data_IF_880146584123
#
_entry.id   IF_880146584123
#
_cell.length_a   1.000
_cell.length_b   1.000
_cell.length_c   1.000
_cell.angle_alpha   90.00
_cell.angle_beta   90.00
_cell.angle_gamma   90.00
#
_symmetry.space_group_name_H-M   'P 1'
#
loop_
_entity.id
_entity.type
_entity.pdbx_description
1 polymer ?
#
# COMPACT_ATOMS: atom_id res chain seq x y z
N UNK A 1 -9.71 66.60 21.28
CA UNK A 1 -8.64 65.94 20.25
C UNK A 1 -9.64 64.45 20.09
N UNK A 2 -9.46 64.12 18.72
CA UNK A 2 -10.00 63.19 18.48
C UNK A 2 -9.82 62.14 18.12
N UNK A 3 -9.74 60.64 18.98
CA UNK A 3 -8.62 59.78 19.18
C UNK A 3 -10.07 58.63 18.69
N UNK A 4 -9.35 57.71 17.32
CA UNK A 4 -9.64 57.10 16.45
C UNK A 4 -8.98 55.65 16.92
N UNK A 5 -10.22 54.76 17.46
CA UNK A 5 -9.32 53.72 17.79
C UNK A 5 -9.44 52.33 16.77
N UNK A 6 -8.33 52.22 16.45
CA UNK A 6 -8.99 51.15 14.94
C UNK A 6 -8.41 49.85 15.56
N UNK A 7 -9.30 48.85 15.45
CA UNK A 7 -9.24 47.49 16.37
C UNK A 7 -8.79 46.60 15.07
N UNK A 8 -7.29 45.88 15.48
CA UNK A 8 -6.91 44.61 14.78
C UNK A 8 -7.47 43.62 14.55
N UNK A 9 -8.86 42.84 13.99
CA UNK A 9 -9.15 42.02 13.93
C UNK A 9 -8.09 40.77 13.49
N UNK A 10 -7.10 39.96 14.05
CA UNK A 10 -6.46 39.34 13.75
C UNK A 10 -7.46 37.39 13.22
N UNK A 11 -7.74 37.62 12.51
CA UNK A 11 -8.38 36.46 12.07
C UNK A 11 -7.24 35.28 11.97
N UNK A 12 -7.57 34.56 12.93
CA UNK A 12 -6.76 32.96 13.08
C UNK A 12 -7.39 32.18 11.92
N UNK A 13 -6.79 31.89 10.97
CA UNK A 13 -7.43 30.78 10.31
C UNK A 13 -6.63 29.35 10.18
N UNK A 14 -7.40 28.94 11.28
CA UNK A 14 -7.15 27.62 11.84
C UNK A 14 -7.90 26.84 10.16
N UNK A 15 -6.56 26.05 9.60
CA UNK A 15 -6.43 24.85 8.94
C UNK A 15 -6.92 23.76 9.69
N UNK A 16 -8.63 23.40 9.52
CA UNK A 16 -9.05 21.97 10.28
C UNK A 16 -8.26 21.08 9.33
N UNK A 17 -7.38 20.90 10.00
CA UNK A 17 -6.50 18.82 9.11
C UNK A 17 -7.44 18.19 9.60
N UNK A 18 -8.26 17.82 8.56
CA UNK A 18 -9.09 16.67 8.67
C UNK A 18 -8.40 15.38 8.79
N UNK A 19 -8.73 15.06 9.89
CA UNK A 19 -8.02 13.19 10.08
C UNK A 19 -8.49 12.43 9.19
N UNK A 20 -7.73 11.92 8.48
CA UNK A 20 -7.53 11.19 7.39
C UNK A 20 -7.99 9.56 7.85
N UNK A 21 -9.33 9.41 7.29
CA UNK A 21 -9.80 8.31 7.68
C UNK A 21 -8.95 6.69 6.91
N UNK A 22 -8.28 6.19 7.80
CA UNK A 22 -7.50 5.35 7.34
C UNK A 22 -8.00 3.89 7.47
N UNK A 23 -7.55 2.82 6.62
CA UNK A 23 -7.99 1.60 6.47
C UNK A 23 -7.55 0.75 8.16
N UNK A 24 -8.71 -0.29 8.59
CA UNK A 24 -8.35 -0.86 9.74
C UNK A 24 -6.55 -1.85 9.53
N UNK A 25 -6.38 -2.07 8.39
CA UNK A 25 -4.97 -3.00 8.20
C UNK A 25 -4.28 -1.85 8.33
N UNK A 26 -4.25 -0.89 7.92
CA UNK A 26 -3.41 1.27 8.00
C UNK A 26 -3.26 0.89 9.55
N UNK A 27 -4.06 1.14 10.15
CA UNK A 27 -4.34 1.61 11.47
C UNK A 27 -3.56 0.34 12.39
N UNK A 28 -3.94 -1.01 11.88
CA UNK A 28 -3.58 -2.34 12.77
C UNK A 28 -1.59 -2.26 13.17
N UNK A 29 -1.25 -2.09 11.28
CA UNK A 29 0.46 -1.48 11.29
C UNK A 29 0.93 -0.31 11.96
N UNK A 30 0.26 0.70 11.76
CA UNK A 30 0.75 1.82 12.41
C UNK A 30 0.41 1.77 13.85
N UNK A 31 -0.24 0.97 14.75
CA UNK A 31 -0.41 0.28 15.86
C UNK A 31 0.31 -0.76 16.41
N UNK A 32 1.10 -1.76 15.68
CA UNK A 32 1.94 -2.77 15.82
C UNK A 32 3.29 -2.95 15.89
N UNK A 33 3.56 -1.96 14.42
CA UNK A 33 4.91 -1.48 14.06
C UNK A 33 5.47 0.00 14.10
N UNK A 34 4.63 0.87 14.73
CA UNK A 34 4.89 1.90 14.95
C UNK A 34 4.94 2.92 13.60
N UNK A 35 4.60 2.04 12.05
CA UNK A 35 4.48 2.75 10.85
C UNK A 35 3.98 1.84 10.04
N UNK A 36 3.85 2.19 8.88
CA UNK A 36 3.36 1.30 7.82
C UNK A 36 4.58 2.19 6.34
N UNK A 37 5.18 1.46 6.02
CA UNK A 37 5.72 0.89 4.57
C UNK A 37 5.58 1.91 3.81
N UNK A 38 4.08 2.00 3.34
CA UNK A 38 3.38 2.76 1.85
C UNK A 38 2.84 3.86 2.65
N UNK A 39 2.91 4.31 3.68
CA UNK A 39 2.15 5.66 4.13
C UNK A 39 2.42 6.72 3.46
N UNK A 40 1.65 7.36 2.90
CA UNK A 40 1.81 8.86 2.64
C UNK A 40 2.21 9.82 3.07
N UNK A 41 2.07 10.00 4.45
CA UNK A 41 2.56 10.97 5.82
C UNK A 41 3.84 9.91 5.70
N UNK A 42 4.96 11.34 5.97
CA UNK A 42 6.56 10.50 5.63
C UNK A 42 6.67 10.65 7.31
N UNK A 43 6.10 10.84 8.63
CA UNK A 43 5.69 10.64 10.07
C UNK A 43 5.92 9.37 9.96
N UNK A 44 4.25 8.84 9.88
CA UNK A 44 4.44 7.31 9.97
C UNK A 44 4.58 6.05 8.35
N UNK A 45 5.04 6.63 7.57
CA UNK A 45 6.31 5.88 6.92
C UNK A 45 7.48 5.25 7.64
N UNK A 46 7.36 3.78 7.37
CA UNK A 46 8.39 2.87 8.31
C UNK A 46 10.22 3.14 7.24
N UNK A 47 11.10 3.67 8.06
CA UNK A 47 11.80 4.12 7.45
C UNK A 47 12.81 3.45 6.65
N UNK A 48 13.27 3.84 5.52
CA UNK A 48 13.58 3.13 3.98
C UNK A 48 15.02 2.48 4.51
N UNK A 49 15.14 1.13 4.72
CA UNK A 49 16.33 0.11 4.82
C UNK A 49 17.72 0.85 4.77
N UNK A 50 18.61 0.82 5.22
CA UNK A 50 19.92 1.42 5.07
C UNK A 50 20.17 0.79 3.65
N UNK A 51 20.44 1.54 2.57
CA UNK A 51 21.34 0.84 1.88
C UNK A 51 22.63 0.54 1.67
N UNK A 52 23.14 -0.95 2.04
CA UNK A 52 24.79 -1.21 1.93
C UNK A 52 25.41 -1.05 0.98
N UNK A 53 26.56 0.06 0.73
CA UNK A 53 27.34 0.74 -0.01
C UNK A 53 28.60 0.22 -0.14
N UNK A 54 28.85 -0.75 -0.99
CA UNK A 54 30.17 -1.66 -1.15
C UNK A 54 31.42 -0.63 -1.20
N UNK A 55 30.94 0.59 -1.71
CA UNK A 55 32.04 1.87 -1.54
C UNK A 55 31.55 3.08 -0.45
N UNK A 56 32.88 3.68 -0.15
CA UNK A 56 31.99 5.30 0.93
C UNK A 56 31.25 6.02 -0.67
N UNK A 57 30.22 6.38 0.17
CA UNK A 57 29.28 7.28 -0.96
C UNK A 57 30.34 8.24 -1.56
N UNK A 58 31.10 8.30 -2.81
CA UNK A 58 31.50 9.83 -3.48
C UNK A 58 30.65 10.72 -3.43
N UNK A 59 31.37 12.53 -2.61
CA UNK A 59 30.08 13.47 -2.38
C UNK A 59 30.08 13.93 -3.97
N UNK A 60 28.36 14.05 -3.41
CA UNK A 60 27.92 14.94 -4.95
C UNK A 60 28.16 15.97 -4.99
N UNK A 61 29.12 15.87 -6.29
CA UNK A 61 29.80 17.09 -7.04
C UNK A 61 28.25 17.15 -8.18
N UNK A 62 27.57 18.01 -8.47
CA UNK A 62 27.23 18.24 -9.13
C UNK A 62 28.05 19.42 -10.23
N UNK A 63 28.74 18.50 -11.08
CA UNK A 63 29.12 18.83 -12.86
C UNK A 63 28.08 18.86 -13.52
N UNK A 64 27.47 20.23 -13.75
CA UNK A 64 26.28 20.41 -14.37
C UNK A 64 26.70 20.13 -16.29
N UNK A 65 26.21 18.85 -16.37
CA UNK A 65 26.28 18.18 -18.21
C UNK A 65 27.09 16.82 -17.87
N UNK A 66 26.20 15.83 -17.94
CA UNK A 66 26.17 14.86 -18.86
C UNK A 66 25.36 13.57 -18.98
N UNK A 67 24.78 13.37 -19.50
CA UNK A 67 23.90 12.02 -19.44
C UNK A 67 22.69 11.43 -18.85
N UNK A 68 21.49 11.96 -19.12
CA UNK A 68 20.23 11.22 -18.65
C UNK A 68 20.48 9.89 -18.53
N UNK A 69 21.27 8.90 -17.75
CA UNK A 69 21.09 7.68 -18.04
C UNK A 69 21.99 6.72 -16.73
N UNK A 70 21.07 7.55 -15.45
CA UNK A 70 21.29 6.97 -14.46
C UNK A 70 20.84 5.53 -14.21
N UNK A 71 21.04 4.60 -14.49
CA UNK A 71 20.79 3.56 -14.10
C UNK A 71 20.25 3.00 -12.52
N UNK A 72 18.28 3.19 -12.55
CA UNK A 72 17.98 3.20 -11.17
C UNK A 72 18.63 2.32 -10.25
N UNK A 73 19.56 2.13 -9.24
CA UNK A 73 20.00 1.10 -8.42
C UNK A 73 18.93 0.53 -8.85
N UNK A 74 19.13 -1.51 -8.90
CA UNK A 74 18.40 -2.47 -8.01
C UNK A 74 18.34 -2.36 -7.19
N UNK A 75 16.93 -1.71 -6.51
CA UNK A 75 16.88 -1.82 -5.30
C UNK A 75 16.56 -3.10 -4.99
N UNK A 76 16.58 -4.06 -4.78
CA UNK A 76 16.15 -5.29 -3.99
C UNK A 76 15.20 -4.58 -3.52
N UNK A 77 13.83 -5.35 -3.93
CA UNK A 77 12.34 -4.98 -3.21
C UNK A 77 12.23 -5.55 -2.05
N UNK A 78 12.75 -5.00 -1.25
CA UNK A 78 12.51 -5.77 0.15
C UNK A 78 11.16 -5.92 0.47
N UNK A 79 11.09 -7.22 1.19
CA UNK A 79 9.62 -7.81 1.48
C UNK A 79 8.88 -7.36 2.85
N UNK A 80 7.88 -6.85 2.43
CA UNK A 80 7.31 -6.17 3.42
C UNK A 80 6.27 -6.59 4.73
N UNK A 81 5.48 -7.70 3.45
CA UNK A 81 4.36 -8.69 4.43
C UNK A 81 4.79 -10.04 4.52
N UNK A 82 4.22 -10.84 5.09
CA UNK A 82 4.49 -12.27 4.78
C UNK A 82 2.71 -12.81 4.80
N UNK A 83 2.60 -13.47 3.66
CA UNK A 83 1.34 -14.15 4.27
C UNK A 83 1.75 -15.31 5.21
N UNK A 84 0.62 -15.47 6.03
CA UNK A 84 0.46 -17.03 6.80
C UNK A 84 0.48 -17.81 6.01
N UNK A 85 -0.93 -17.47 5.33
CA UNK A 85 -1.64 -19.01 4.86
C UNK A 85 -1.48 -18.87 3.08
N UNK A 86 -1.33 -20.11 2.33
CA UNK A 86 -1.14 -19.63 1.05
C UNK A 86 -2.03 -18.50 0.48
N UNK A 87 -1.65 -18.25 -0.75
CA UNK A 87 -3.01 -17.27 -1.62
C UNK A 87 -3.24 -18.51 -2.76
N UNK A 88 -4.64 -17.93 -3.01
CA UNK A 88 -5.02 -18.60 -4.04
C UNK A 88 -5.58 -17.91 -5.43
N UNK A 89 -6.11 -18.61 -6.41
CA UNK A 89 -6.44 -17.74 -7.50
C UNK A 89 -7.65 -17.10 -7.14
N UNK A 90 -7.90 -15.66 -7.80
CA UNK A 90 -9.15 -15.52 -7.54
C UNK A 90 -10.17 -15.70 -9.14
N UNK A 91 -11.31 -15.48 -9.13
CA UNK A 91 -12.05 -16.00 -10.43
C UNK A 91 -12.32 -14.78 -11.36
N UNK A 92 -13.20 -14.63 -12.81
CA UNK A 92 -13.21 -13.77 -13.55
C UNK A 92 -14.66 -13.04 -12.48
N UNK A 93 -14.82 -11.71 -12.81
CA UNK A 93 -16.14 -10.88 -12.37
C UNK A 93 -16.03 -9.70 -12.02
N UNK A 94 -17.18 -8.96 -11.43
CA UNK A 94 -17.04 -7.66 -10.66
C UNK A 94 -16.24 -7.77 -9.50
N UNK A 95 -15.84 -6.58 -9.13
CA UNK A 95 -15.03 -6.46 -7.94
C UNK A 95 -15.32 -5.53 -7.56
N UNK A 96 -14.69 -5.15 -6.39
CA UNK A 96 -14.68 -3.97 -5.40
C UNK A 96 -14.03 -2.96 -6.21
N UNK A 97 -13.02 -3.37 -7.03
CA UNK A 97 -12.41 -2.13 -7.93
C UNK A 97 -12.92 -1.93 -9.37
N UNK A 98 -14.15 -2.59 -9.81
CA UNK A 98 -14.56 -3.16 -11.16
C UNK A 98 -14.24 -4.30 -11.82
N UNK A 99 -15.01 -4.64 -13.12
CA UNK A 99 -14.83 -5.76 -13.80
C UNK A 99 -13.16 -6.22 -14.42
N UNK A 100 -13.01 -7.57 -14.12
CA UNK A 100 -11.96 -7.91 -14.11
C UNK A 100 -11.90 -9.65 -14.95
N UNK A 101 -11.28 -9.66 -16.20
CA UNK A 101 -10.87 -11.02 -16.12
C UNK A 101 -9.85 -11.83 -15.58
N UNK A 102 -9.52 -12.89 -14.61
CA UNK A 102 -8.59 -13.07 -14.25
C UNK A 102 -7.86 -13.75 -14.81
N UNK A 103 -7.88 -14.37 -16.47
CA UNK A 103 -7.22 -15.33 -17.17
C UNK A 103 -6.20 -14.45 -18.04
N UNK A 104 -6.84 -12.85 -18.14
CA UNK A 104 -6.19 -12.09 -18.83
C UNK A 104 -5.37 -10.66 -18.25
N UNK A 105 -5.93 -10.44 -17.08
CA UNK A 105 -5.20 -9.49 -16.32
C UNK A 105 -4.47 -9.96 -15.04
N UNK A 106 -3.61 -9.49 -14.85
CA UNK A 106 -2.98 -9.31 -13.62
C UNK A 106 -3.11 -8.79 -12.68
N UNK A 107 -3.77 -9.04 -11.38
CA UNK A 107 -3.76 -8.53 -10.36
C UNK A 107 -4.01 -9.24 -8.66
N UNK A 108 -4.81 -8.21 -7.74
CA UNK A 108 -4.52 -8.91 -6.61
C UNK A 108 -5.52 -8.96 -5.93
N UNK A 109 -6.38 -9.32 -5.19
CA UNK A 109 -7.18 -9.18 -4.24
C UNK A 109 -6.58 -9.14 -2.88
N UNK A 110 -7.03 -8.06 -1.87
CA UNK A 110 -6.60 -7.53 -0.45
C UNK A 110 -7.65 -7.70 0.47
N UNK A 111 -7.45 -8.17 1.67
CA UNK A 111 -8.48 -8.09 2.54
C UNK A 111 -9.52 -7.30 2.60
N UNK A 112 -10.92 -7.34 2.73
CA UNK A 112 -11.66 -7.04 2.62
C UNK A 112 -12.37 -6.00 4.01
N UNK A 113 -11.77 -6.76 5.06
CA UNK A 113 -11.86 -6.33 6.05
C UNK A 113 -13.14 -7.09 7.04
N UNK A 114 -13.27 -6.89 8.67
CA UNK A 114 -13.99 -8.05 9.15
C UNK A 114 -15.44 -7.79 8.81
N UNK A 115 -16.06 -6.90 8.31
CA UNK A 115 -17.27 -6.62 8.38
C UNK A 115 -17.59 -6.85 6.48
N UNK A 116 -18.39 -7.94 6.66
CA UNK A 116 -18.85 -8.38 4.79
C UNK A 116 -20.27 -8.24 4.63
N UNK A 117 -21.19 -7.62 5.93
CA UNK A 117 -22.69 -7.72 5.33
C UNK A 117 -22.72 -6.24 5.13
N UNK A 118 -22.32 -5.44 6.46
CA UNK A 118 -22.50 -4.39 6.11
C UNK A 118 -21.71 -3.00 6.20
N UNK A 119 -20.67 -3.38 5.47
CA UNK A 119 -19.17 -2.68 5.28
C UNK A 119 -19.30 -0.83 5.59
N UNK A 120 -18.64 -0.45 6.50
CA UNK A 120 -18.29 0.63 6.75
C UNK A 120 -17.13 1.33 5.98
N UNK A 121 -16.44 2.81 6.10
CA UNK A 121 -15.32 3.37 6.16
C UNK A 121 -14.22 2.79 7.12
N UNK A 122 -14.92 2.64 8.37
CA UNK A 122 -14.19 2.00 9.57
C UNK A 122 -13.60 0.36 9.24
N UNK A 123 -14.74 -0.36 8.88
CA UNK A 123 -14.46 -1.63 8.84
C UNK A 123 -13.86 -1.96 7.48
N UNK A 124 -13.01 -1.23 6.86
CA UNK A 124 -12.22 -1.59 5.24
C UNK A 124 -11.09 -2.74 6.22
N UNK A 125 -10.72 -3.20 5.46
CA UNK A 125 -9.26 -4.13 5.71
C UNK A 125 -8.13 -3.22 5.05
N UNK A 126 -7.69 -3.71 3.92
CA UNK A 126 -6.86 -2.53 3.03
C UNK A 126 -8.15 -2.02 1.89
N UNK A 127 -8.80 -2.50 1.84
CA UNK A 127 -10.17 -1.94 0.77
C UNK A 127 -11.53 -2.27 1.03
N UNK A 128 -12.41 -1.82 1.03
CA UNK A 128 -13.78 -2.12 1.08
C UNK A 128 -14.84 -1.53 -0.13
N UNK A 129 -16.02 -2.28 -0.59
CA UNK A 129 -16.92 -1.45 -0.91
C UNK A 129 -16.97 -0.39 -0.49
N UNK A 130 -16.80 0.62 0.33
CA UNK A 130 -16.92 1.69 0.89
C UNK A 130 -15.63 2.30 0.24
N UNK A 131 -14.46 1.90 0.73
CA UNK A 131 -13.31 2.24 1.15
C UNK A 131 -12.25 1.98 -0.36
N UNK A 132 -12.62 2.70 -1.30
CA UNK A 132 -12.28 2.08 -2.53
C UNK A 132 -10.63 3.30 -2.78
N UNK A 133 -10.30 3.73 -2.12
CA UNK A 133 -8.84 4.34 -2.26
C UNK A 133 -7.87 3.60 -2.60
N UNK A 134 -7.61 2.31 -2.78
CA UNK A 134 -6.57 1.70 -3.07
C UNK A 134 -6.78 0.88 -4.10
N UNK A 135 -8.28 0.59 -5.18
CA UNK A 135 -8.38 0.38 -6.32
C UNK A 135 -7.40 1.09 -7.41
N UNK A 136 -6.69 -0.01 -7.89
CA UNK A 136 -5.81 0.46 -9.08
C UNK A 136 -4.42 0.72 -8.83
N UNK A 137 -4.05 1.03 -7.36
CA UNK A 137 -2.63 1.22 -7.13
C UNK A 137 -2.03 0.02 -6.84
N UNK A 138 -1.01 0.07 -7.38
CA UNK A 138 0.37 -1.04 -7.89
C UNK A 138 0.62 -1.76 -6.29
N UNK A 139 1.02 -2.40 -6.99
CA UNK A 139 1.80 -3.74 -5.40
C UNK A 139 2.55 -4.31 -6.00
N UNK A 140 3.68 -4.82 -5.38
CA UNK A 140 4.36 -5.74 -5.87
C UNK A 140 4.75 -7.04 -5.48
N UNK A 141 4.41 -7.82 -5.96
CA UNK A 141 4.50 -9.19 -5.46
C UNK A 141 5.61 -10.36 -5.35
N UNK A 142 6.25 -11.39 -4.42
CA UNK A 142 7.34 -11.88 -4.56
C UNK A 142 6.78 -13.47 -4.16
N UNK A 143 7.23 -14.51 -4.43
CA UNK A 143 6.95 -15.84 -4.16
C UNK A 143 8.30 -15.91 -2.73
N UNK A 144 7.51 -16.47 -1.98
CA UNK A 144 8.56 -16.71 -0.42
C UNK A 144 9.79 -17.57 -0.61
N UNK A 145 11.11 -17.11 -0.42
CA UNK A 145 12.18 -17.46 -0.47
C UNK A 145 12.68 -17.46 -1.66
N UNK A 146 12.22 -16.61 -2.79
CA UNK A 146 12.37 -16.23 -4.12
C UNK A 146 12.05 -14.58 -4.72
N UNK A 147 13.60 -13.91 -3.95
CA UNK A 147 13.16 -12.48 -4.20
C UNK A 147 13.02 -12.21 -5.83
N UNK A 148 13.64 -13.06 -6.92
CA UNK A 148 14.03 -13.01 -8.07
C UNK A 148 12.73 -12.83 -8.63
N UNK A 149 11.76 -13.50 -8.31
CA UNK A 149 10.03 -13.84 -8.49
C UNK A 149 9.11 -12.27 -7.97
N UNK A 150 9.91 -10.87 -8.75
CA UNK A 150 9.13 -10.03 -8.41
C UNK A 150 8.21 -10.20 -9.33
N UNK A 151 6.97 -9.58 -8.86
CA UNK A 151 5.68 -8.73 -10.04
C UNK A 151 5.15 -7.81 -9.43
N UNK A 152 4.65 -6.94 -10.22
CA UNK A 152 3.78 -5.85 -10.13
C UNK A 152 2.60 -6.50 -10.74
N UNK A 153 1.53 -5.98 -9.40
CA UNK A 153 0.00 -5.76 -10.17
C UNK A 153 -0.67 -4.99 -9.27
N UNK A 154 -1.78 -4.35 -10.24
CA UNK A 154 -3.20 -3.67 -10.06
C UNK A 154 -3.45 -4.17 -8.50
N UNK A 155 -3.83 -3.57 -7.46
CA UNK A 155 -5.12 -4.05 -6.56
C UNK A 155 -6.74 -3.52 -7.46
N UNK A 156 -7.37 -4.99 -7.60
CA UNK A 156 -8.31 -5.35 -8.61
C UNK A 156 -9.66 -5.63 -7.63
N UNK A 157 -9.38 -6.44 -6.58
CA UNK A 157 -11.27 -6.69 -5.66
C UNK A 157 -10.67 -6.46 -3.93
N UNK A 158 -11.58 -7.04 -3.08
CA UNK A 158 -11.38 -7.53 -2.16
C UNK A 158 -11.70 -8.84 -2.10
N UNK A 159 -11.34 -9.04 -1.13
CA UNK A 159 -11.37 -10.65 -0.18
C UNK A 159 -11.99 -10.79 1.03
N UNK A 160 -12.50 -11.68 1.47
CA UNK A 160 -13.12 -12.24 2.63
C UNK A 160 -11.69 -12.93 3.50
N UNK A 161 -11.63 -13.30 2.93
CA UNK A 161 -10.44 -14.75 3.33
C UNK A 161 -11.07 -15.17 4.82
N UNK A 162 -12.06 -15.81 4.77
CA UNK A 162 -12.90 -16.76 5.43
C UNK A 162 -12.08 -16.32 6.99
N UNK A 163 -11.68 -14.73 6.89
CA UNK A 163 -11.76 -14.06 8.48
C UNK A 163 -11.92 -12.92 8.82
N UNK A 164 -12.36 -12.57 10.18
CA UNK A 164 -12.34 -11.44 10.74
C UNK A 164 -11.27 -10.31 11.42
N UNK A 165 -10.27 -11.21 11.61
CA UNK A 165 -8.75 -11.08 12.61
C UNK A 165 -8.35 -10.37 11.32
N UNK A 166 -8.03 -8.89 12.02
CA UNK A 166 -7.03 -7.79 12.07
C UNK A 166 -5.18 -8.91 11.44
N UNK A 167 -5.28 -9.10 12.21
CA UNK A 167 -3.62 -10.38 12.52
C UNK A 167 -3.72 -11.39 11.15
N UNK A 168 -4.66 -11.82 10.65
CA UNK A 168 -5.18 -12.79 9.34
C UNK A 168 -4.68 -11.84 8.51
N UNK A 169 -5.87 -11.40 8.17
CA UNK A 169 -6.47 -11.24 6.74
C UNK A 169 -5.67 -9.51 6.30
N UNK A 170 -5.07 -8.80 7.28
CA UNK A 170 -3.88 -7.98 6.98
C UNK A 170 -2.86 -7.89 6.20
N UNK A 171 -2.18 -9.99 5.80
CA UNK A 171 -1.57 -10.38 5.75
C UNK A 171 -1.99 -11.02 4.67
N UNK A 172 -3.51 -11.60 4.34
CA UNK A 172 -3.63 -12.36 3.04
C UNK A 172 -3.63 -11.40 1.96
N UNK A 173 -3.80 -12.26 0.50
CA UNK A 173 -3.64 -11.90 -0.64
C UNK A 173 -4.04 -12.89 -1.35
N UNK A 174 -5.01 -12.87 -2.62
CA UNK A 174 -5.00 -13.35 -3.36
C UNK A 174 -4.81 -13.04 -4.74
N UNK A 175 -4.36 -13.35 -5.82
CA UNK A 175 -4.18 -13.30 -7.04
C UNK A 175 -4.68 -13.64 -8.27
N UNK A 176 -4.94 -13.18 -9.21
CA UNK A 176 -5.37 -13.66 -10.49
C UNK A 176 -4.69 -14.61 -10.70
N UNK A 177 -5.36 -15.53 -11.55
CA UNK A 177 -5.32 -16.96 -12.65
C UNK A 177 -3.89 -16.37 -13.45
N UNK A 178 -3.83 -15.44 -14.07
CA UNK A 178 -2.87 -14.53 -14.71
C UNK A 178 -1.50 -14.56 -13.96
N UNK A 179 -1.77 -14.42 -12.58
CA UNK A 179 -0.72 -13.99 -12.08
C UNK A 179 -0.16 -15.47 -11.50
N UNK A 180 -1.04 -16.15 -10.65
CA UNK A 180 -0.81 -17.58 -10.21
C UNK A 180 -0.02 -18.76 -11.04
N UNK A 181 -0.85 -18.82 -12.47
CA UNK A 181 0.29 -19.45 -13.32
C UNK A 181 1.64 -19.07 -13.27
N UNK A 182 2.48 -18.13 -12.72
CA UNK A 182 3.61 -17.49 -12.95
C UNK A 182 4.02 -18.01 -11.36
N UNK A 183 3.29 -18.50 -10.39
CA UNK A 183 3.18 -18.22 -9.09
C UNK A 183 3.16 -19.77 -8.45
N UNK A 184 3.29 -20.73 -8.59
CA UNK A 184 3.53 -22.16 -7.29
C UNK A 184 4.07 -21.22 -6.21
N UNK A 185 2.57 -21.65 -5.08
CA UNK A 185 3.01 -21.64 -3.82
C UNK A 185 3.56 -20.15 -2.82
N UNK A 186 2.45 -19.63 -1.92
CA UNK A 186 2.87 -18.23 -1.08
C UNK A 186 3.60 -17.13 -1.70
N UNK A 187 2.38 -16.03 -1.69
CA UNK A 187 2.66 -14.96 -2.09
C UNK A 187 2.79 -13.70 -1.20
N UNK A 188 4.05 -12.75 -1.47
CA UNK A 188 4.32 -11.79 -0.26
C UNK A 188 4.21 -10.30 -0.79
N UNK A 189 3.13 -9.30 -0.64
CA UNK A 189 2.98 -8.29 -0.99
C UNK A 189 3.74 -7.19 -0.13
N UNK A 190 3.51 -6.04 -0.87
CA UNK A 190 3.78 -4.21 -0.63
C UNK A 190 3.57 -3.72 -1.59
N UNK A 191 2.88 -3.15 -0.51
CA UNK A 191 2.11 -1.61 -1.85
C UNK A 191 2.75 -0.64 -1.56
N UNK A 192 2.28 0.42 -2.98
CA UNK A 192 2.87 1.52 -3.20
C UNK A 192 1.65 2.40 -2.92
N UNK A 193 2.14 3.59 -1.54
CA UNK A 193 0.90 5.15 -1.82
C UNK A 193 0.08 4.44 -1.13
N UNK A 194 -0.37 4.62 0.16
CA UNK A 194 -1.39 4.94 0.48
C UNK A 194 -1.93 6.04 0.97
#
# INVERSE_FOLDING_TARGET
MKATTTAIFVALSLSAVTATNHTACYNYFLKKDGCVFSAAAADQRCPAPVKEHSAPVKAFHAKHKANRRAKRSENELERRYTTVTPSFSISDGEGICGHYNSTTTAGVCLWSGSEQENPTLESAGWLNGVKTSNCGKRVYIQRKGHPETVKYAPVLDGCCFDTKSLAEGCFDIAVTIKVNIFFFVSLLFSAFGF
#
